data_IF_714499937422
#
_entry.id   IF_714499937422
#
_cell.length_a   1.000
_cell.length_b   1.000
_cell.length_c   1.000
_cell.angle_alpha   90.00
_cell.angle_beta   90.00
_cell.angle_gamma   90.00
#
_symmetry.space_group_name_H-M   'P 1'
#
loop_
_entity.id
_entity.type
_entity.pdbx_description
1 polymer ?
#
# COMPACT_ATOMS: atom_id res chain seq x y z
N UNK A 1 -14.72 -14.35 1.78
CA UNK A 1 -14.78 -16.20 1.58
C UNK A 1 -14.06 -16.28 -0.16
N UNK A 2 -12.79 -16.91 -0.35
CA UNK A 2 -12.21 -16.52 -1.12
C UNK A 2 -11.92 -18.13 -1.81
N UNK A 3 -13.38 -18.46 -2.50
CA UNK A 3 -13.59 -19.72 -3.19
C UNK A 3 -12.57 -20.33 -4.15
N UNK A 4 -11.96 -21.46 -3.29
CA UNK A 4 -11.24 -22.20 -4.26
C UNK A 4 -10.33 -22.04 -5.36
N UNK A 5 -11.86 -21.84 -6.01
CA UNK A 5 -11.73 -21.75 -7.92
C UNK A 5 -11.03 -20.36 -8.02
N UNK A 6 -10.85 -19.65 -7.16
CA UNK A 6 -10.44 -18.22 -7.53
C UNK A 6 -8.75 -18.63 -7.49
N UNK A 7 -8.10 -19.15 -6.45
CA UNK A 7 -6.98 -19.49 -6.02
C UNK A 7 -6.66 -20.25 -7.65
N UNK A 8 -7.15 -21.59 -7.79
CA UNK A 8 -7.13 -22.49 -9.04
C UNK A 8 -7.34 -21.79 -10.20
N UNK A 9 -7.66 -20.93 -10.41
CA UNK A 9 -7.70 -19.47 -11.88
C UNK A 9 -6.20 -19.13 -11.66
N UNK A 10 -5.72 -18.29 -10.63
CA UNK A 10 -4.54 -17.91 -10.47
C UNK A 10 -3.56 -18.46 -10.74
N UNK A 11 -3.47 -20.00 -10.34
CA UNK A 11 -2.23 -20.77 -10.27
C UNK A 11 -2.43 -21.15 -11.87
N UNK A 12 -3.76 -21.66 -12.39
CA UNK A 12 -3.70 -21.99 -14.18
C UNK A 12 -2.46 -20.57 -14.55
N UNK A 13 -3.32 -19.27 -14.31
CA UNK A 13 -2.88 -18.30 -14.91
C UNK A 13 -0.91 -18.37 -15.11
N UNK A 14 -0.48 -18.52 -13.80
CA UNK A 14 0.69 -18.67 -13.29
C UNK A 14 1.35 -19.59 -13.88
N UNK A 15 1.06 -20.84 -14.23
CA UNK A 15 1.69 -21.75 -14.92
C UNK A 15 1.89 -21.65 -16.13
N UNK A 16 0.60 -20.84 -16.96
CA UNK A 16 0.52 -20.85 -18.59
C UNK A 16 1.63 -19.49 -18.51
N UNK A 17 1.70 -18.81 -17.68
CA UNK A 17 2.49 -17.22 -17.61
C UNK A 17 4.39 -18.08 -17.43
N UNK A 18 4.50 -18.91 -16.49
CA UNK A 18 5.94 -19.05 -16.30
C UNK A 18 6.55 -20.62 -17.45
N UNK A 19 5.28 -21.19 -18.22
CA UNK A 19 5.71 -21.96 -19.21
C UNK A 19 6.05 -21.20 -20.36
N UNK A 20 6.42 -19.96 -20.26
CA UNK A 20 7.21 -19.06 -21.55
C UNK A 20 5.98 -18.06 -22.63
N UNK A 21 4.96 -18.44 -21.67
CA UNK A 21 3.54 -17.59 -22.82
C UNK A 21 3.83 -16.04 -21.98
N UNK A 22 4.62 -16.07 -20.87
CA UNK A 22 4.54 -14.16 -20.36
C UNK A 22 5.66 -13.96 -20.31
N UNK A 23 5.97 -12.56 -20.37
CA UNK A 23 7.28 -11.70 -19.86
C UNK A 23 6.70 -10.47 -19.12
N UNK A 24 7.93 -10.24 -17.92
CA UNK A 24 7.78 -9.09 -17.22
C UNK A 24 9.13 -7.79 -18.27
N UNK A 25 8.77 -6.62 -17.70
CA UNK A 25 9.05 -5.69 -18.29
C UNK A 25 9.82 -5.09 -17.55
N UNK A 26 11.15 -5.01 -16.22
CA UNK A 26 10.96 -3.85 -14.90
C UNK A 26 11.12 -2.81 -15.62
N UNK A 27 11.01 -1.72 -14.69
CA UNK A 27 11.51 -0.50 -15.12
C UNK A 27 10.62 0.74 -14.58
N UNK A 28 11.40 1.85 -14.65
CA UNK A 28 10.32 2.78 -13.83
C UNK A 28 9.04 3.25 -14.34
N UNK A 29 9.01 2.52 -15.25
CA UNK A 29 7.53 1.98 -15.63
C UNK A 29 7.14 0.65 -16.00
N UNK A 30 6.82 0.02 -15.25
CA UNK A 30 6.66 -1.66 -15.60
C UNK A 30 5.82 -1.96 -16.65
N UNK A 31 5.96 -2.91 -16.95
CA UNK A 31 4.73 -3.74 -17.83
C UNK A 31 4.87 -5.33 -17.47
N UNK A 32 3.73 -5.99 -18.33
CA UNK A 32 4.04 -7.44 -18.32
C UNK A 32 2.97 -7.89 -19.23
N UNK A 33 3.62 -8.93 -19.94
CA UNK A 33 2.91 -9.16 -21.47
C UNK A 33 2.42 -11.33 -20.98
N UNK A 34 1.16 -11.35 -21.85
CA UNK A 34 0.93 -12.63 -22.23
C UNK A 34 0.46 -12.81 -23.53
N UNK A 35 1.22 -13.70 -24.04
CA UNK A 35 0.90 -13.99 -25.52
C UNK A 35 0.19 -15.67 -25.27
N UNK A 36 -0.70 -15.06 -26.68
CA UNK A 36 -1.16 -16.37 -27.33
C UNK A 36 -1.69 -16.57 -28.50
N UNK A 37 -2.13 -17.84 -28.86
CA UNK A 37 -2.73 -18.05 -30.36
C UNK A 37 -3.75 -18.21 -30.68
N UNK A 38 -4.55 -18.31 -28.95
CA UNK A 38 -6.19 -18.25 -28.96
C UNK A 38 -6.11 -16.67 -28.45
N UNK A 39 -7.20 -15.78 -29.05
CA UNK A 39 -7.72 -14.72 -28.34
C UNK A 39 -8.30 -15.16 -27.51
N UNK A 40 -9.50 -15.69 -27.15
CA UNK A 40 -10.71 -16.15 -26.49
C UNK A 40 -10.08 -16.55 -25.15
N UNK A 41 -8.88 -17.34 -24.70
CA UNK A 41 -7.92 -17.54 -23.92
C UNK A 41 -7.54 -16.33 -23.25
N UNK A 42 -6.80 -15.43 -24.07
CA UNK A 42 -6.76 -13.83 -23.10
C UNK A 42 -7.69 -12.95 -22.65
N UNK A 43 -9.22 -13.23 -23.70
CA UNK A 43 -10.45 -12.61 -23.24
C UNK A 43 -10.93 -12.92 -21.97
N UNK A 44 -10.88 -14.25 -21.99
CA UNK A 44 -11.02 -14.89 -20.13
C UNK A 44 -10.18 -14.45 -19.33
N UNK A 45 -9.02 -14.40 -18.97
CA UNK A 45 -7.88 -13.91 -18.33
C UNK A 45 -8.27 -11.82 -18.43
N UNK A 46 -8.60 -11.59 -19.14
CA UNK A 46 -8.85 -10.29 -18.72
C UNK A 46 -10.38 -10.06 -18.04
N UNK A 47 -10.88 -10.92 -18.45
CA UNK A 47 -12.40 -11.01 -17.75
C UNK A 47 -12.32 -11.40 -16.33
N UNK A 48 -11.40 -12.23 -15.98
CA UNK A 48 -11.22 -13.08 -14.59
C UNK A 48 -10.39 -12.30 -13.76
N UNK A 49 -9.57 -11.66 -14.31
CA UNK A 49 -9.07 -10.58 -13.16
C UNK A 49 -8.91 -9.29 -13.20
N UNK A 50 -9.94 -8.84 -13.87
CA UNK A 50 -10.78 -7.38 -14.04
C UNK A 50 -9.85 -5.93 -13.82
N UNK A 51 -8.88 -6.45 -14.21
CA UNK A 51 -7.25 -5.42 -14.36
C UNK A 51 -7.37 -4.87 -16.06
N UNK A 52 -7.54 -3.41 -16.03
CA UNK A 52 -7.80 -3.16 -17.35
C UNK A 52 -5.85 -3.71 -18.33
N UNK A 53 -5.93 -4.07 -19.64
CA UNK A 53 -5.16 -4.82 -20.58
C UNK A 53 -5.68 -4.06 -21.66
N UNK A 54 -4.31 -3.48 -22.69
CA UNK A 54 -4.58 -4.04 -23.78
C UNK A 54 -4.45 -5.08 -24.92
N UNK A 55 -5.32 -5.31 -25.61
CA UNK A 55 -5.10 -7.05 -26.43
C UNK A 55 -4.88 -6.51 -27.66
N UNK A 56 -3.73 -6.81 -28.19
CA UNK A 56 -3.45 -6.82 -29.77
C UNK A 56 -3.06 -7.60 -30.65
N UNK A 57 -2.79 -7.83 -31.57
CA UNK A 57 -1.60 -8.64 -32.32
C UNK A 57 -0.26 -8.53 -32.04
N UNK A 58 0.86 -9.20 -32.48
CA UNK A 58 1.91 -9.70 -31.80
C UNK A 58 2.90 -9.45 -33.19
N UNK A 59 3.95 -9.39 -33.70
CA UNK A 59 5.03 -9.72 -34.58
C UNK A 59 4.92 -10.71 -35.13
N UNK A 60 4.46 -11.76 -34.41
CA UNK A 60 4.35 -13.34 -34.77
C UNK A 60 3.21 -13.53 -35.14
N UNK A 61 3.15 -14.11 -36.51
CA UNK A 61 1.36 -14.44 -37.34
C UNK A 61 0.90 -15.54 -36.36
N UNK A 62 -0.57 -15.04 -36.31
CA UNK A 62 -1.41 -15.54 -35.56
C UNK A 62 -1.05 -15.34 -33.76
N UNK A 63 -0.19 -14.88 -33.32
CA UNK A 63 -0.40 -14.64 -32.06
C UNK A 63 -0.70 -13.20 -31.53
N UNK A 64 -1.82 -13.56 -30.34
CA UNK A 64 -2.15 -11.95 -29.64
C UNK A 64 -1.81 -12.33 -28.12
N UNK A 65 -1.12 -11.00 -27.85
CA UNK A 65 -0.72 -10.43 -26.58
C UNK A 65 -1.57 -9.48 -25.64
N UNK A 66 -1.97 -9.80 -24.46
CA UNK A 66 -2.34 -8.69 -22.96
C UNK A 66 -1.10 -8.02 -22.64
N UNK A 67 -1.63 -7.29 -22.89
CA UNK A 67 -0.08 -6.47 -22.01
C UNK A 67 -1.06 -5.47 -20.93
N UNK A 68 -0.25 -5.26 -19.53
CA UNK A 68 -0.82 -4.85 -18.35
C UNK A 68 0.66 -3.43 -18.35
N UNK A 69 0.13 -2.45 -17.91
CA UNK A 69 1.34 -1.37 -17.62
C UNK A 69 1.21 -0.33 -16.27
N UNK A 70 2.71 -0.27 -15.95
CA UNK A 70 2.42 0.62 -14.54
C UNK A 70 1.84 -0.13 -13.29
N UNK A 71 0.51 0.47 -12.53
CA UNK A 71 -0.19 -0.47 -11.70
C UNK A 71 -0.67 -0.96 -11.90
N UNK A 72 -1.32 -1.40 -13.19
CA UNK A 72 -2.34 -2.72 -13.91
C UNK A 72 -1.41 -4.08 -14.04
N UNK A 73 0.11 -3.34 -13.98
CA UNK A 73 0.78 -4.56 -14.14
C UNK A 73 1.72 -5.27 -12.73
N UNK A 74 1.19 -4.34 -11.82
CA UNK A 74 2.06 -4.52 -11.03
C UNK A 74 0.57 -5.82 -10.11
N UNK A 75 -0.82 -4.80 -9.90
CA UNK A 75 -2.10 -5.78 -9.77
C UNK A 75 -2.08 -7.43 -10.23
N UNK A 76 -1.55 -7.19 -11.58
CA UNK A 76 -1.53 -8.86 -12.20
C UNK A 76 -0.89 -9.79 -12.09
N UNK A 77 0.62 -8.86 -11.60
CA UNK A 77 1.79 -9.54 -11.29
C UNK A 77 1.17 -10.09 -9.39
N UNK A 78 0.79 -9.81 -9.12
CA UNK A 78 0.18 -9.58 -7.34
C UNK A 78 -0.32 -10.68 -7.48
N UNK A 79 -1.24 -10.69 -8.25
CA UNK A 79 -2.25 -11.49 -8.27
C UNK A 79 -1.95 -13.24 -8.92
N UNK A 80 -1.04 -13.11 -9.56
CA UNK A 80 -0.77 -14.48 -10.31
C UNK A 80 0.45 -14.93 -8.92
N UNK A 81 1.49 -14.40 -8.63
CA UNK A 81 2.75 -14.66 -7.73
C UNK A 81 1.70 -15.06 -6.15
N UNK A 82 1.00 -14.22 -5.38
CA UNK A 82 0.59 -14.34 -4.13
C UNK A 82 -0.76 -15.02 -3.81
N UNK A 83 -1.48 -14.97 -5.14
CA UNK A 83 -2.87 -15.34 -4.85
C UNK A 83 -2.70 -17.08 -5.29
N UNK A 84 -1.39 -17.46 -6.05
CA UNK A 84 -1.57 -18.75 -6.58
C UNK A 84 -0.91 -19.86 -5.63
N UNK A 85 -0.63 -21.46 -5.53
CA UNK A 85 -0.24 -22.16 -5.15
C UNK A 85 1.01 -22.90 -5.83
N UNK A 86 1.65 -23.92 -5.25
CA UNK A 86 2.74 -24.44 -6.10
C UNK A 86 3.96 -23.64 -6.28
N UNK A 87 5.10 -24.59 -7.25
CA UNK A 87 6.32 -23.56 -7.78
C UNK A 87 6.00 -22.81 -8.80
N UNK A 88 6.98 -21.67 -8.49
CA UNK A 88 6.89 -21.15 -9.92
C UNK A 88 8.18 -20.80 -10.24
N UNK A 89 8.38 -19.93 -11.86
CA UNK A 89 9.82 -19.65 -12.21
C UNK A 89 10.70 -18.95 -11.38
N UNK A 90 11.39 -19.13 -11.28
CA UNK A 90 12.46 -18.25 -10.31
C UNK A 90 12.41 -17.07 -10.77
N UNK A 91 13.27 -16.96 -12.40
CA UNK A 91 13.57 -15.51 -13.02
C UNK A 91 12.17 -14.47 -13.11
N UNK A 92 11.29 -15.32 -13.34
CA UNK A 92 9.88 -14.46 -13.47
C UNK A 92 9.78 -13.85 -11.80
N UNK A 93 9.77 -14.57 -11.05
CA UNK A 93 9.21 -13.97 -9.62
C UNK A 93 10.33 -13.17 -9.27
N UNK A 94 11.77 -13.32 -9.24
CA UNK A 94 12.73 -12.24 -9.73
C UNK A 94 12.31 -10.88 -10.01
N UNK A 95 11.76 -11.13 -11.10
CA UNK A 95 11.14 -9.94 -12.17
C UNK A 95 10.36 -9.10 -11.47
N UNK A 96 9.47 -9.82 -10.97
CA UNK A 96 7.66 -9.77 -10.09
C UNK A 96 8.47 -8.80 -9.01
N UNK A 97 9.46 -9.68 -8.51
CA UNK A 97 9.88 -8.73 -7.03
C UNK A 97 10.71 -7.31 -7.42
N UNK A 98 11.15 -6.99 -8.19
CA UNK A 98 11.86 -6.45 -9.10
C UNK A 98 10.78 -5.08 -9.28
N UNK A 99 9.82 -5.56 -9.79
CA UNK A 99 8.75 -4.56 -10.01
C UNK A 99 8.06 -4.04 -8.88
N UNK A 100 7.52 -5.15 -7.56
CA UNK A 100 7.04 -4.31 -6.51
C UNK A 100 8.06 -3.43 -5.71
N UNK A 101 9.18 -3.79 -5.44
CA UNK A 101 10.65 -3.11 -4.56
C UNK A 101 10.87 -2.24 -5.30
N UNK A 102 11.48 -0.96 -4.72
CA UNK A 102 12.72 0.06 -5.25
C UNK A 102 13.88 -0.50 -4.27
N UNK A 103 13.50 -1.07 -3.04
CA UNK A 103 14.84 -1.58 -2.95
C UNK A 103 15.25 -2.91 -3.50
N UNK A 104 16.72 -3.38 -3.47
CA UNK A 104 17.35 -4.77 -3.67
C UNK A 104 16.65 -6.06 -2.76
N UNK A 105 15.71 -5.80 -1.38
CA UNK A 105 15.37 -6.72 -0.52
C UNK A 105 14.32 -6.29 -0.14
N UNK A 106 13.09 -7.15 0.07
CA UNK A 106 11.67 -6.97 0.64
C UNK A 106 12.03 -6.46 1.86
N UNK A 107 10.65 -5.24 2.27
CA UNK A 107 11.32 -4.72 3.96
C UNK A 107 10.15 -5.36 4.34
N UNK A 108 10.63 -6.13 5.67
CA UNK A 108 9.88 -7.05 6.70
C UNK A 108 9.22 -5.74 7.84
N UNK A 109 8.16 -6.31 8.03
CA UNK A 109 7.26 -5.46 9.44
C UNK A 109 6.07 -6.85 10.24
N UNK A 110 6.87 -6.95 11.32
CA UNK A 110 6.43 -8.22 12.30
C UNK A 110 5.33 -7.58 12.50
N UNK A 111 4.06 -8.34 12.65
CA UNK A 111 2.55 -8.37 13.33
C UNK A 111 1.92 -9.23 14.43
N UNK A 112 1.84 -8.66 15.17
CA UNK A 112 0.95 -8.89 16.50
C UNK A 112 -0.49 -8.85 16.58
N UNK A 113 -1.13 -9.72 17.03
CA UNK A 113 -2.70 -9.29 17.48
C UNK A 113 -2.08 -9.43 18.90
N UNK A 114 -2.56 -8.37 19.71
CA UNK A 114 -2.69 -8.34 21.15
C UNK A 114 -3.99 -8.49 21.23
N UNK A 115 -5.05 -8.39 20.40
CA UNK A 115 -6.66 -9.18 20.76
C UNK A 115 -7.09 -9.58 19.93
N UNK A 116 -8.20 -10.40 20.52
CA UNK A 116 -8.92 -11.74 19.51
C UNK A 116 -9.75 -11.14 18.42
N UNK A 117 -9.99 -9.21 18.84
CA UNK A 117 -10.93 -9.45 17.54
C UNK A 117 -9.70 -8.32 16.81
N UNK A 118 -8.75 -8.62 16.73
CA UNK A 118 -8.00 -7.47 16.18
C UNK A 118 -7.93 -8.13 14.44
N UNK A 119 -7.92 -7.17 13.72
CA UNK A 119 -7.76 -7.32 12.06
C UNK A 119 -6.20 -6.85 11.78
N UNK A 120 -6.25 -7.82 11.29
CA UNK A 120 -4.54 -8.02 11.01
C UNK A 120 -4.77 -6.92 9.77
N UNK A 121 -3.36 -5.99 9.57
CA UNK A 121 -3.33 -4.96 8.44
C UNK A 121 -2.62 -5.34 6.95
N UNK A 122 -3.71 -5.13 6.12
CA UNK A 122 -3.84 -5.92 5.04
C UNK A 122 -4.06 -4.23 4.15
N UNK A 123 -3.51 -4.72 2.43
CA UNK A 123 -3.83 -3.72 1.31
C UNK A 123 -4.53 -4.68 0.23
N UNK A 124 -5.30 -3.69 -0.37
CA UNK A 124 -6.43 -4.20 -1.26
C UNK A 124 -5.70 -4.81 -2.08
N UNK A 125 -4.91 -3.74 -2.86
CA UNK A 125 -4.22 -3.94 -4.44
C UNK A 125 -2.97 -3.76 -3.34
N UNK A 126 -1.44 -4.89 -4.23
CA UNK A 126 -0.24 -4.33 -4.32
C UNK A 126 0.12 -3.17 -4.28
N UNK A 127 -0.31 -2.80 -5.36
CA UNK A 127 0.23 -0.91 -5.76
C UNK A 127 -0.48 -0.44 -4.70
N UNK A 128 -1.11 -0.53 -4.05
CA UNK A 128 -1.68 0.33 -2.62
C UNK A 128 -0.72 0.71 -1.77
N UNK A 129 -0.08 2.01 -1.30
CA UNK A 129 1.06 2.10 -0.41
C UNK A 129 0.80 1.66 0.51
N UNK A 130 -0.13 2.32 1.48
CA UNK A 130 -0.70 1.89 2.91
C UNK A 130 -1.37 0.29 3.50
N UNK A 131 -1.17 -0.19 4.56
CA UNK A 131 -1.98 -1.46 4.65
C UNK A 131 -2.99 -0.86 6.16
N UNK A 132 -3.98 -0.86 5.73
CA UNK A 132 -5.35 -0.37 6.03
C UNK A 132 -5.45 -0.86 7.85
N UNK A 133 -5.93 0.16 8.46
CA UNK A 133 -5.48 -0.40 9.86
C UNK A 133 -7.43 -0.02 10.55
N UNK A 134 -7.75 -0.73 11.56
CA UNK A 134 -9.19 -1.13 12.10
C UNK A 134 -8.55 -0.92 13.48
N UNK A 135 -10.04 0.24 14.11
CA UNK A 135 -10.12 0.15 15.51
C UNK A 135 -11.14 -0.41 15.89
N UNK A 136 -11.29 -1.18 17.24
CA UNK A 136 -11.87 -2.47 17.44
C UNK A 136 -12.50 -1.62 18.60
N UNK A 137 -11.88 -1.26 19.82
CA UNK A 137 -12.55 -0.38 21.25
C UNK A 137 -12.02 1.06 21.45
N UNK A 138 -12.95 1.69 21.73
CA UNK A 138 -12.62 2.84 22.56
C UNK A 138 -11.70 2.03 23.66
N UNK A 139 -10.46 3.14 23.76
CA UNK A 139 -9.33 2.79 24.67
C UNK A 139 -9.44 3.81 26.11
N UNK A 140 -9.58 5.20 25.47
CA UNK A 140 -9.21 6.18 26.78
C UNK A 140 -10.18 7.65 25.80
N UNK A 141 -10.98 8.63 26.51
CA UNK A 141 -11.29 9.30 26.18
C UNK A 141 -10.60 10.37 26.58
N UNK A 142 -9.96 11.23 25.31
CA UNK A 142 -8.55 12.24 26.09
C UNK A 142 -9.45 13.55 26.20
N UNK A 143 -10.30 14.32 25.69
CA UNK A 143 -10.87 15.49 25.53
C UNK A 143 -12.37 15.14 25.08
N UNK A 144 -13.14 16.51 25.18
CA UNK A 144 -14.93 16.36 24.62
C UNK A 144 -14.67 15.21 23.58
N UNK A 145 -13.90 15.88 22.64
CA UNK A 145 -14.42 15.88 20.99
C UNK A 145 -12.86 14.80 20.39
N UNK A 146 -11.79 14.50 21.55
CA UNK A 146 -11.10 13.63 21.00
C UNK A 146 -11.15 12.27 21.96
N UNK A 147 -10.89 11.15 21.11
CA UNK A 147 -11.44 9.79 21.55
C UNK A 147 -9.87 9.02 21.27
N UNK A 148 -8.98 8.20 22.34
CA UNK A 148 -8.35 7.30 21.57
C UNK A 148 -8.59 5.83 21.50
N UNK A 149 -8.22 5.55 20.56
CA UNK A 149 -9.38 3.88 19.94
C UNK A 149 -7.93 2.86 20.01
N UNK A 150 -8.52 1.66 20.33
CA UNK A 150 -7.38 0.51 20.49
C UNK A 150 -7.62 -0.19 18.96
N UNK A 151 -6.50 -0.65 18.50
CA UNK A 151 -6.56 -1.43 16.76
C UNK A 151 -6.23 -3.12 17.21
N UNK A 152 -5.86 -3.26 18.82
CA UNK A 152 -5.24 -4.74 19.07
C UNK A 152 -4.31 -4.92 18.52
N UNK A 153 -3.67 -4.20 17.43
CA UNK A 153 -2.06 -4.51 16.42
C UNK A 153 -1.00 -4.14 17.64
N UNK A 154 -0.26 -4.85 17.41
CA UNK A 154 1.41 -4.78 17.37
C UNK A 154 1.86 -4.46 16.32
N UNK A 155 2.97 -3.74 15.75
CA UNK A 155 4.38 -4.10 14.94
C UNK A 155 5.64 -3.74 15.49
N UNK A 156 6.63 -4.38 14.33
CA UNK A 156 7.88 -4.43 14.56
C UNK A 156 8.73 -4.30 13.42
N UNK A 157 8.74 -3.10 13.26
CA UNK A 157 9.94 -2.27 12.02
C UNK A 157 11.20 -3.29 11.40
N UNK A 158 11.65 -3.44 10.50
CA UNK A 158 12.84 -3.62 9.90
C UNK A 158 13.73 -2.25 10.38
N UNK A 159 15.37 -2.94 10.89
CA UNK A 159 16.29 -1.27 10.66
C UNK A 159 15.95 -0.23 9.67
N UNK A 160 16.30 0.93 10.13
CA UNK A 160 16.32 1.49 9.22
C UNK A 160 14.96 1.98 8.68
N UNK A 161 13.66 1.82 9.11
CA UNK A 161 12.57 2.01 9.15
C UNK A 161 11.56 2.59 10.15
N UNK A 162 10.58 3.31 9.39
CA UNK A 162 9.56 3.44 10.58
C UNK A 162 8.02 3.64 10.13
N UNK A 163 7.15 3.71 11.02
CA UNK A 163 5.65 3.27 10.12
C UNK A 163 4.81 5.04 10.48
N UNK A 164 4.28 5.10 9.32
CA UNK A 164 2.85 6.06 9.54
C UNK A 164 1.88 6.08 9.95
N UNK A 165 0.90 5.92 11.02
CA UNK A 165 -0.55 6.25 10.96
C UNK A 165 -0.95 7.08 10.21
N UNK A 166 -2.13 6.68 9.17
CA UNK A 166 -2.38 8.30 8.63
C UNK A 166 -3.77 7.71 8.16
N UNK A 167 -4.50 9.01 8.53
CA UNK A 167 -6.08 8.74 7.72
C UNK A 167 -6.40 8.25 6.07
N UNK A 168 -7.25 7.15 6.33
CA UNK A 168 -8.22 6.64 5.03
C UNK A 168 -8.15 8.56 4.37
N UNK A 169 -8.41 8.19 3.14
CA UNK A 169 -9.53 9.46 2.58
C UNK A 169 -10.45 9.40 2.82
N UNK A 170 -11.57 8.30 3.04
CA UNK A 170 -12.72 7.66 3.50
C UNK A 170 -13.51 8.67 4.93
N UNK A 171 -12.04 8.56 5.81
CA UNK A 171 -11.81 8.78 7.37
C UNK A 171 -12.41 10.56 7.12
N UNK A 172 -12.59 11.67 6.24
CA UNK A 172 -13.13 13.19 5.59
C UNK A 172 -14.46 12.89 5.87
N UNK A 173 -15.49 11.87 5.33
CA UNK A 173 -16.79 11.52 5.35
C UNK A 173 -17.53 10.99 6.54
N UNK A 174 -16.45 10.70 7.60
CA UNK A 174 -17.32 10.04 8.82
C UNK A 174 -17.29 11.05 9.98
N UNK A 175 -17.15 12.74 9.54
CA UNK A 175 -16.77 13.96 10.69
C UNK A 175 -15.74 13.65 11.35
N UNK A 176 -14.75 12.32 11.10
CA UNK A 176 -14.00 12.33 12.20
C UNK A 176 -12.17 13.07 11.36
N UNK A 177 -11.30 13.13 12.20
CA UNK A 177 -9.96 13.79 12.08
C UNK A 177 -9.07 12.67 12.38
N UNK A 178 -8.04 12.10 11.96
CA UNK A 178 -7.02 11.71 12.89
C UNK A 178 -6.37 13.15 13.55
N UNK A 179 -6.72 12.98 14.99
CA UNK A 179 -6.09 14.23 15.91
C UNK A 179 -4.67 14.31 16.08
N UNK A 180 -3.88 14.09 15.79
CA UNK A 180 -1.96 13.98 15.14
C UNK A 180 -2.12 14.45 13.87
N UNK A 181 -2.50 14.35 12.90
CA UNK A 181 -2.46 14.67 11.81
C UNK A 181 -1.75 13.06 10.88
N UNK A 182 -0.44 12.52 11.82
CA UNK A 182 -0.01 11.01 11.36
C UNK A 182 0.66 11.20 13.03
N UNK A 183 0.77 9.88 13.08
CA UNK A 183 0.83 8.94 13.98
C UNK A 183 2.07 8.43 13.70
N UNK A 184 3.57 8.78 14.13
CA UNK A 184 4.85 8.25 14.03
C UNK A 184 4.50 6.97 14.52
N UNK A 185 5.05 5.42 14.21
CA UNK A 185 5.30 4.52 15.14
C UNK A 185 6.79 4.04 15.27
N UNK A 186 7.76 4.56 16.09
CA UNK A 186 9.16 3.80 15.92
C UNK A 186 9.25 2.87 16.52
N UNK A 187 10.34 2.21 15.72
CA UNK A 187 11.05 0.85 15.96
C UNK A 187 11.04 0.47 17.62
N UNK A 188 11.33 1.70 18.65
CA UNK A 188 11.39 0.60 19.43
C UNK A 188 10.13 0.84 20.48
N UNK A 189 8.93 1.21 19.42
CA UNK A 189 7.79 1.04 19.86
C UNK A 189 7.39 -0.60 19.84
N UNK A 190 7.00 -1.31 21.37
CA UNK A 190 6.37 -2.29 21.44
C UNK A 190 4.80 -2.82 22.03
N UNK A 191 4.21 -1.43 22.11
CA UNK A 191 2.45 -1.18 22.50
C UNK A 191 2.04 -1.42 21.53
N UNK A 192 0.83 -1.59 21.54
CA UNK A 192 -0.58 -1.67 20.99
C UNK A 192 -1.37 -0.31 19.97
N UNK A 193 -0.56 -0.41 18.61
CA UNK A 193 -1.20 1.05 17.94
C UNK A 193 -2.54 1.31 18.45
N UNK A 194 -2.52 2.71 18.82
CA UNK A 194 -3.61 3.17 19.77
C UNK A 194 -3.65 4.63 18.07
N UNK A 195 -5.16 4.88 18.24
CA UNK A 195 -5.91 5.42 16.91
C UNK A 195 -6.72 6.42 17.96
N UNK A 196 -5.76 8.33 18.33
CA UNK A 196 -6.51 9.72 18.16
C UNK A 196 -7.47 9.64 17.20
N UNK A 197 -8.97 9.38 17.75
CA UNK A 197 -10.06 10.14 16.33
C UNK A 197 -10.62 11.52 16.81
N UNK A 198 -10.63 12.31 16.60
CA UNK A 198 -11.33 13.93 16.60
C UNK A 198 -12.28 14.24 16.21
N UNK A 199 -13.50 14.18 16.81
CA UNK A 199 -15.23 14.46 15.95
C UNK A 199 -14.84 15.62 16.03
N UNK A 200 -15.07 16.55 14.45
CA UNK A 200 -14.94 17.59 13.49
C UNK A 200 -16.50 17.85 13.38
N UNK A 201 -17.48 17.11 12.83
CA UNK A 201 -18.77 17.73 12.77
C UNK A 201 -19.26 17.13 14.31
N UNK A 202 -19.61 17.79 14.73
CA UNK A 202 -21.11 17.68 16.00
C UNK A 202 -22.01 16.87 15.91
N UNK A 203 -22.64 17.11 14.37
CA UNK A 203 -23.47 16.74 14.05
C UNK A 203 -23.37 15.38 12.94
N UNK A 204 -22.55 14.34 13.44
CA UNK A 204 -22.21 13.20 12.52
C UNK A 204 -22.60 12.18 13.85
N UNK A 205 -23.28 10.93 13.54
CA UNK A 205 -23.13 9.59 14.28
C UNK A 205 -21.99 9.82 15.07
N UNK A 206 -21.72 8.64 16.41
CA UNK A 206 -20.34 8.29 16.42
C UNK A 206 -19.96 7.04 15.61
N UNK A 207 -18.43 6.63 15.17
CA UNK A 207 -18.24 6.01 14.22
C UNK A 207 -18.48 4.45 15.22
N UNK A 208 -19.12 3.27 14.19
CA UNK A 208 -19.78 2.14 14.81
C UNK A 208 -18.31 1.03 14.29
N UNK A 209 -18.08 0.26 15.55
CA UNK A 209 -16.61 -0.14 15.60
C UNK A 209 -17.36 -1.99 15.41
N UNK A 210 -16.51 -2.42 14.57
CA UNK A 210 -14.85 -2.29 14.54
C UNK A 210 -15.00 -0.97 12.74
N UNK A 211 -14.09 -0.27 13.08
CA UNK A 211 -13.96 0.94 12.22
C UNK A 211 -12.56 1.01 11.15
N UNK A 212 -12.46 0.55 10.28
CA UNK A 212 -11.76 0.53 9.54
C UNK A 212 -11.19 2.06 8.60
N UNK A 213 -10.42 3.11 9.58
CA UNK A 213 -10.08 4.26 9.25
C UNK A 213 -8.83 5.01 9.12
N UNK A 214 -7.74 4.19 9.31
CA UNK A 214 -6.48 4.53 8.99
C UNK A 214 -5.57 3.50 8.39
N UNK A 215 -4.60 3.47 7.77
CA UNK A 215 -3.28 3.07 7.39
C UNK A 215 -2.41 2.89 7.54
N UNK A 216 -1.76 2.42 7.79
CA UNK A 216 0.40 1.75 7.57
C UNK A 216 0.81 2.38 6.53
N UNK A 217 1.62 3.44 6.73
CA UNK A 217 2.88 3.60 5.76
C UNK A 217 4.26 3.46 5.97
N UNK A 218 4.63 2.44 6.04
CA UNK A 218 6.26 2.02 5.98
C UNK A 218 7.19 3.54 4.89
N UNK A 219 8.11 4.02 6.26
CA UNK A 219 8.88 5.10 5.71
C UNK A 219 10.48 4.44 5.81
N UNK A 220 11.26 4.98 5.22
CA UNK A 220 12.96 4.38 5.29
C UNK A 220 13.10 6.34 6.72
N UNK A 221 13.66 5.66 7.64
CA UNK A 221 14.24 6.73 8.33
C UNK A 221 15.97 7.28 7.97
N UNK A 222 16.28 8.93 7.91
CA UNK A 222 17.26 9.27 7.74
C UNK A 222 18.13 9.37 8.76
N UNK A 223 18.98 8.85 9.31
CA UNK A 223 20.12 9.06 10.49
C UNK A 223 20.92 10.07 10.08
N UNK A 224 20.32 11.80 10.09
CA UNK A 224 21.22 13.15 10.24
C UNK A 224 22.16 13.25 11.96
N UNK A 225 23.25 13.54 11.21
CA UNK A 225 24.22 14.18 12.53
C UNK A 225 23.55 15.43 13.04
N UNK A 226 22.64 15.93 13.94
CA UNK A 226 22.85 17.85 14.21
C UNK A 226 24.05 18.26 14.87
N UNK A 227 24.62 18.89 13.64
CA UNK A 227 25.86 19.82 13.80
C UNK A 227 25.49 20.97 13.85
N UNK A 228 25.84 21.62 15.15
CA UNK A 228 25.88 23.30 15.48
C UNK A 228 27.03 23.73 14.32
N UNK A 229 26.78 25.00 13.63
CA UNK A 229 27.59 25.80 13.09
C UNK A 229 27.74 27.40 13.34
N UNK A 230 29.20 28.10 13.10
CA UNK A 230 29.08 28.72 13.94
C UNK A 230 28.93 30.09 12.47
N UNK A 231 29.09 28.78 11.20
CA UNK A 231 29.11 29.92 10.06
C UNK A 231 27.94 30.42 9.63
N UNK A 232 27.62 31.59 9.42
CA UNK A 232 26.15 31.88 8.57
C UNK A 232 25.57 30.97 7.60
N UNK A 233 23.66 30.90 7.69
CA UNK A 233 23.81 30.32 6.47
C UNK A 233 23.90 31.65 5.57
N UNK A 234 24.02 30.95 4.09
CA UNK A 234 23.84 31.76 2.61
C UNK A 234 22.54 32.52 1.74
N UNK A 235 22.73 33.81 1.72
CA UNK A 235 21.15 33.88 1.41
C UNK A 235 20.56 32.90 0.23
N UNK A 236 18.96 33.30 0.06
CA UNK A 236 18.69 32.88 -0.79
C UNK A 236 17.46 33.59 -1.50
N UNK A 237 17.05 33.21 -2.38
CA UNK A 237 15.66 34.25 -2.74
C UNK A 237 14.22 34.49 -1.72
N UNK A 238 14.31 33.07 -0.85
CA UNK A 238 13.04 32.88 0.38
C UNK A 238 13.74 33.78 1.46
N UNK A 239 15.02 33.30 1.60
CA UNK A 239 15.42 33.81 3.27
C UNK A 239 14.98 33.83 4.01
N UNK A 240 14.54 34.63 4.98
CA UNK A 240 13.40 34.46 5.79
C UNK A 240 11.86 34.19 5.99
N UNK A 241 11.97 34.33 4.78
CA UNK A 241 10.36 34.32 4.30
C UNK A 241 9.59 33.08 4.85
N UNK A 242 8.66 32.71 5.35
CA UNK A 242 8.03 31.81 5.91
C UNK A 242 5.82 32.33 6.07
N UNK A 243 5.08 31.09 6.57
CA UNK A 243 3.89 31.64 6.48
C UNK A 243 3.28 32.45 5.19
N UNK A 244 3.12 32.33 4.11
CA UNK A 244 2.09 32.92 3.56
C UNK A 244 3.13 34.17 2.89
N UNK A 245 4.36 34.31 3.29
CA UNK A 245 5.05 35.14 2.21
C UNK A 245 4.90 35.35 1.12
N UNK A 246 4.64 34.78 0.30
CA UNK A 246 4.28 34.58 -1.50
C UNK A 246 2.74 34.70 -1.76
N UNK A 247 2.09 34.71 -0.52
CA UNK A 247 0.49 34.54 -0.81
C UNK A 247 -0.05 36.57 -0.91
N UNK A 248 0.19 37.19 -2.08
CA UNK A 248 -0.32 38.75 -1.91
C UNK A 248 -2.21 38.71 -1.92
N UNK A 249 -2.95 37.85 -1.31
CA UNK A 249 -4.24 37.40 -1.19
C UNK A 249 -4.97 37.16 -0.36
N UNK A 250 -4.17 36.88 1.04
CA UNK A 250 -4.77 36.25 2.12
C UNK A 250 -4.97 37.82 3.23
N UNK A 251 -5.59 38.58 2.69
CA UNK A 251 -6.11 39.54 4.43
C UNK A 251 -7.39 39.23 4.74
#
# INVERSE_FOLDING_TARGET
>A
MDTGDERSTWSFIRGYFDSGAGAIYPGARPSCVIESTSPELLHDIAAFCKIPCTIQGSDRPSVVISEWHDTNCIDFLSGMYDRSLGAHDAANFESYLRVLHTHHSPVECLVQRAHPDAVLPSKLKASDVGYDLTIIKEHQRLTANVVLFDTGIKISVQNGWYAEVVPRSSLSKSGYMLANSVGIIDRSYTGTILVALAKIDPHTADVELPFRCCQLVLRPQVHAAMVETVVPFGHTARDEGGFGSSDRDLK
#
